data_IF_611244813779
#
_entry.id   IF_611244813779
#
_cell.length_a   1.000
_cell.length_b   1.000
_cell.length_c   1.000
_cell.angle_alpha   90.00
_cell.angle_beta   90.00
_cell.angle_gamma   90.00
#
_symmetry.space_group_name_H-M   'P 1'
#
loop_
_entity.id
_entity.type
_entity.pdbx_description
1 polymer ?
#
# COMPACT_ATOMS: atom_id res chain seq x y z
N UNK A 1 2.38 30.76 -19.72
CA UNK A 1 2.46 29.82 -18.75
C UNK A 1 3.32 28.14 -19.13
N UNK A 2 4.06 28.08 -18.61
CA UNK A 2 5.21 27.08 -19.19
C UNK A 2 5.65 26.03 -17.89
N UNK A 3 4.80 24.47 -18.58
CA UNK A 3 5.07 23.41 -17.67
C UNK A 3 6.63 22.97 -18.31
N UNK A 4 7.52 23.52 -16.71
CA UNK A 4 8.88 22.90 -17.24
C UNK A 4 9.91 22.78 -15.96
N UNK A 5 9.27 23.61 -14.64
CA UNK A 5 10.16 23.56 -13.77
C UNK A 5 9.91 22.94 -12.40
N UNK A 6 9.45 21.40 -12.45
CA UNK A 6 9.36 20.34 -11.34
C UNK A 6 10.02 19.48 -11.76
N UNK A 7 11.09 18.95 -11.88
CA UNK A 7 12.37 17.61 -11.32
C UNK A 7 13.56 18.57 -10.96
N UNK A 8 13.62 19.15 -10.05
CA UNK A 8 15.00 19.34 -8.98
C UNK A 8 14.54 18.67 -7.69
N UNK A 9 15.22 17.79 -7.38
CA UNK A 9 15.62 17.50 -5.83
C UNK A 9 14.48 16.27 -5.55
N UNK A 10 14.98 14.62 -5.70
CA UNK A 10 14.78 13.94 -5.05
C UNK A 10 16.25 13.11 -4.96
N UNK A 11 16.92 13.21 -4.13
CA UNK A 11 17.90 12.46 -3.94
C UNK A 11 17.65 11.22 -3.66
N UNK A 12 18.32 9.99 -4.45
CA UNK A 12 18.16 8.98 -3.59
C UNK A 12 19.22 8.59 -2.63
N UNK A 13 19.07 8.73 -1.80
CA UNK A 13 19.75 8.40 -0.33
C UNK A 13 20.10 7.12 -0.24
N UNK A 14 21.17 6.10 -1.26
CA UNK A 14 21.74 5.04 -0.70
C UNK A 14 22.06 4.75 0.67
N UNK A 15 21.09 3.62 0.80
CA UNK A 15 21.40 3.13 1.98
C UNK A 15 22.11 1.98 2.08
N UNK A 16 23.25 1.97 1.95
CA UNK A 16 24.68 0.54 2.48
C UNK A 16 24.16 0.73 4.03
N UNK A 17 23.75 -0.28 4.63
CA UNK A 17 23.97 -0.65 5.82
C UNK A 17 24.00 -2.32 6.45
N UNK A 18 25.28 -2.70 6.41
CA UNK A 18 25.56 -4.32 6.59
C UNK A 18 24.96 -4.33 8.26
N UNK A 19 23.97 -5.16 8.23
CA UNK A 19 23.31 -6.11 9.38
C UNK A 19 24.06 -6.85 9.28
N UNK A 20 24.63 -7.43 10.66
CA UNK A 20 25.25 -8.59 10.84
C UNK A 20 24.15 -9.64 11.39
N UNK A 21 23.89 -10.74 11.35
CA UNK A 21 23.32 -11.70 11.93
C UNK A 21 23.12 -12.06 13.03
N UNK A 22 22.17 -12.17 14.06
CA UNK A 22 21.94 -12.76 15.13
C UNK A 22 21.26 -14.15 14.85
N UNK A 23 21.55 -15.11 15.56
CA UNK A 23 21.64 -16.60 15.57
C UNK A 23 20.39 -16.81 15.73
N UNK A 24 19.57 -18.26 15.22
CA UNK A 24 17.62 -18.22 15.49
C UNK A 24 17.96 -18.52 17.05
N UNK A 25 16.60 -17.78 17.43
CA UNK A 25 15.78 -18.78 18.69
C UNK A 25 14.54 -19.08 17.87
N UNK A 26 14.66 -20.74 17.82
CA UNK A 26 13.49 -21.81 17.40
C UNK A 26 12.49 -22.10 18.78
N UNK A 27 11.65 -20.80 19.01
CA UNK A 27 10.64 -20.69 19.73
C UNK A 27 9.69 -19.87 19.85
N UNK A 28 8.77 -19.89 18.13
CA UNK A 28 7.52 -19.20 17.70
C UNK A 28 6.78 -20.04 17.40
N UNK A 29 5.76 -20.56 18.42
CA UNK A 29 4.58 -21.73 18.09
C UNK A 29 3.99 -20.86 17.52
N UNK A 30 3.48 -20.82 16.57
CA UNK A 30 2.22 -20.06 15.99
C UNK A 30 1.05 -19.56 16.51
N UNK A 31 1.05 -17.91 16.35
CA UNK A 31 0.38 -16.96 16.72
C UNK A 31 -0.10 -16.59 15.28
N UNK A 32 -1.18 -16.61 14.96
CA UNK A 32 -1.67 -15.91 13.28
C UNK A 32 -1.02 -14.32 13.54
N UNK A 33 -0.23 -13.91 12.39
CA UNK A 33 0.88 -12.76 12.55
C UNK A 33 -0.15 -11.64 12.08
N UNK A 34 -0.20 -10.21 12.52
CA UNK A 34 -0.90 -9.19 12.35
C UNK A 34 -0.44 -8.56 11.00
N UNK A 35 0.59 -9.39 10.36
CA UNK A 35 0.92 -9.10 8.65
C UNK A 35 -0.11 -9.82 7.83
N UNK A 36 -0.68 -10.44 8.19
CA UNK A 36 -1.39 -11.37 7.58
C UNK A 36 -2.82 -10.32 7.64
N UNK A 37 -3.98 -10.07 8.78
CA UNK A 37 -4.69 -9.21 8.33
C UNK A 37 -4.41 -7.93 7.76
N UNK A 38 -3.44 -7.27 7.99
CA UNK A 38 -3.09 -6.19 7.18
C UNK A 38 -3.00 -6.14 5.98
N UNK A 39 -2.23 -7.25 5.29
CA UNK A 39 -2.74 -7.76 4.08
C UNK A 39 -3.89 -7.73 3.43
N UNK A 40 -4.90 -8.58 4.34
CA UNK A 40 -6.24 -8.36 4.07
C UNK A 40 -6.74 -7.14 3.87
N UNK A 41 -6.29 -6.68 4.49
CA UNK A 41 -7.29 -5.28 4.32
C UNK A 41 -6.27 -4.17 3.65
N UNK A 42 -5.14 -4.51 3.34
CA UNK A 42 -4.48 -3.53 1.67
C UNK A 42 -5.05 -4.26 0.51
N UNK A 43 -5.52 -5.46 0.69
CA UNK A 43 -6.70 -6.41 -0.31
C UNK A 43 -7.97 -5.72 -0.47
N UNK A 44 -8.64 -5.65 0.44
CA UNK A 44 -10.05 -4.79 0.52
C UNK A 44 -9.83 -3.36 0.21
N UNK A 45 -8.95 -2.60 0.86
CA UNK A 45 -8.83 -1.48 0.09
C UNK A 45 -8.31 -1.21 -1.52
N UNK A 46 -7.72 -2.27 -2.12
CA UNK A 46 -7.41 -2.16 -3.35
C UNK A 46 -8.63 -2.26 -4.42
N UNK A 47 -9.62 -3.60 -4.05
CA UNK A 47 -10.37 -3.83 -4.20
C UNK A 47 -11.84 -2.59 -4.73
N UNK A 48 -11.91 -1.75 -3.35
CA UNK A 48 -12.66 -0.79 -3.16
C UNK A 48 -12.10 -0.07 -4.16
N UNK A 49 -10.79 0.49 -4.05
CA UNK A 49 -10.57 1.39 -5.39
C UNK A 49 -10.35 0.93 -6.73
N UNK A 50 -10.76 -0.12 -6.94
CA UNK A 50 -11.10 -0.60 -8.23
C UNK A 50 -12.81 -0.94 -8.68
N UNK A 51 -13.06 -0.98 -7.76
CA UNK A 51 -14.74 -0.77 -7.65
C UNK A 51 -15.32 0.83 -8.02
N UNK A 52 -14.42 1.50 -7.43
CA UNK A 52 -14.59 3.07 -7.47
C UNK A 52 -14.56 3.70 -8.73
N UNK A 53 -13.41 2.83 -9.76
CA UNK A 53 -13.20 3.26 -10.85
C UNK A 53 -11.63 3.56 -10.73
N UNK A 54 -10.51 3.41 -10.00
CA UNK A 54 -9.54 3.57 -9.75
C UNK A 54 -8.61 2.57 -10.08
N UNK A 55 -7.69 2.74 -11.74
CA UNK A 55 -6.69 1.88 -11.95
C UNK A 55 -5.67 1.53 -10.85
N UNK A 56 -5.63 0.49 -10.64
CA UNK A 56 -4.49 -0.29 -9.63
C UNK A 56 -3.50 -1.44 -10.74
N UNK A 57 -1.85 -0.49 -10.46
CA UNK A 57 -1.36 -1.41 -10.93
C UNK A 57 0.01 -1.78 -10.30
N UNK A 58 0.28 -3.01 -10.29
CA UNK A 58 1.38 -3.38 -9.83
C UNK A 58 3.00 -3.10 -10.56
N UNK A 59 3.43 -2.46 -9.19
CA UNK A 59 4.72 -2.19 -9.92
C UNK A 59 5.82 -2.76 -9.88
N UNK A 60 5.50 -4.06 -8.80
CA UNK A 60 7.11 -4.38 -8.56
C UNK A 60 6.55 -5.38 -7.53
N UNK A 61 7.19 -6.15 -6.89
CA UNK A 61 7.43 -7.24 -5.98
C UNK A 61 8.10 -7.45 -5.26
N UNK A 62 8.93 -7.20 -4.10
CA UNK A 62 10.48 -7.30 -3.43
C UNK A 62 10.12 -8.31 -2.34
N UNK A 63 10.53 -9.92 -2.22
CA UNK A 63 9.94 -10.53 -1.16
C UNK A 63 8.51 -10.74 -0.90
N UNK A 64 7.87 -10.47 0.14
CA UNK A 64 6.34 -10.16 0.56
C UNK A 64 6.18 -8.87 0.16
N UNK A 65 6.65 -7.59 0.13
CA UNK A 65 5.97 -6.75 -0.28
C UNK A 65 5.86 -6.55 -2.13
N UNK A 66 4.51 -6.24 -1.84
CA UNK A 66 3.56 -5.58 -3.15
C UNK A 66 3.83 -3.74 -3.18
N UNK A 67 4.38 -3.57 -4.08
CA UNK A 67 4.46 -1.70 -4.62
C UNK A 67 3.65 -1.83 -5.69
N UNK A 68 2.46 -1.16 -5.46
CA UNK A 68 1.49 -1.01 -6.13
C UNK A 68 0.75 1.06 -6.47
N UNK A 69 0.72 0.91 -7.82
CA UNK A 69 0.43 2.16 -8.08
C UNK A 69 -1.31 2.33 -8.23
N UNK A 70 -2.13 3.24 -7.60
CA UNK A 70 -3.17 4.15 -7.84
C UNK A 70 -3.52 5.33 -8.68
N UNK A 71 -4.30 5.11 -9.90
CA UNK A 71 -4.32 6.19 -10.46
C UNK A 71 -5.56 6.19 -11.22
N UNK A 72 -6.37 7.73 -11.23
CA UNK A 72 -8.13 7.67 -11.33
C UNK A 72 -8.33 9.30 -11.79
N UNK A 73 -9.17 9.30 -11.99
CA UNK A 73 -9.95 10.56 -12.13
C UNK A 73 -10.23 11.07 -10.89
N UNK A 74 -10.83 12.40 -10.63
CA UNK A 74 -10.78 13.00 -9.71
C UNK A 74 -12.38 12.77 -9.33
N UNK A 75 -13.00 12.55 -10.04
CA UNK A 75 -14.75 11.47 -9.95
C UNK A 75 -14.89 10.21 -9.10
N UNK A 76 -13.64 9.42 -10.22
CA UNK A 76 -13.13 8.39 -9.34
C UNK A 76 -12.55 8.35 -8.03
N UNK A 77 -11.82 8.81 -7.53
CA UNK A 77 -11.34 9.16 -6.11
C UNK A 77 -12.22 9.87 -5.06
N UNK A 78 -13.45 10.42 -5.74
CA UNK A 78 -14.30 10.98 -4.79
C UNK A 78 -15.69 9.67 -4.49
N UNK A 79 -15.92 9.05 -5.40
CA UNK A 79 -16.05 7.23 -5.45
C UNK A 79 -16.04 7.01 -4.25
N UNK A 80 -14.35 6.53 -4.39
CA UNK A 80 -13.62 5.76 -3.72
C UNK A 80 -13.63 6.28 -1.82
N UNK A 81 -13.54 7.11 -1.67
CA UNK A 81 -13.99 8.38 -0.64
C UNK A 81 -14.99 7.78 -0.02
N UNK A 82 -15.96 8.02 -0.53
CA UNK A 82 -17.73 7.57 -0.22
C UNK A 82 -17.59 6.33 0.39
N UNK A 83 -16.99 5.81 -0.55
CA UNK A 83 -17.43 4.27 -0.41
C UNK A 83 -16.22 3.17 0.55
N UNK A 84 -14.86 4.53 1.21
CA UNK A 84 -14.63 4.01 2.37
C UNK A 84 -15.16 4.27 3.42
N UNK A 85 -15.51 5.65 3.49
CA UNK A 85 -16.39 6.08 4.89
C UNK A 85 -17.60 5.19 4.91
N UNK A 86 -18.45 4.74 4.53
CA UNK A 86 -19.44 4.17 4.24
C UNK A 86 -18.80 2.43 4.67
N UNK A 87 -17.67 1.97 4.22
CA UNK A 87 -17.04 0.83 4.68
C UNK A 87 -16.46 0.82 6.22
N UNK A 88 -16.55 2.37 6.72
CA UNK A 88 -15.89 2.43 8.31
C UNK A 88 -16.96 2.34 9.07
N UNK A 89 -18.14 2.79 8.69
CA UNK A 89 -19.22 2.66 8.97
C UNK A 89 -19.94 1.70 9.17
N UNK A 90 -19.86 0.65 8.52
CA UNK A 90 -20.66 -0.91 8.53
C UNK A 90 -19.57 -1.48 9.48
N UNK A 91 -18.32 -1.45 9.65
CA UNK A 91 -17.32 -1.81 10.44
C UNK A 91 -17.27 -1.75 11.75
N UNK A 92 -17.81 -0.48 12.29
CA UNK A 92 -18.56 0.01 13.69
C UNK A 92 -19.69 -0.58 14.17
N UNK A 93 -20.52 -1.13 13.42
CA UNK A 93 -22.00 -1.74 13.94
C UNK A 93 -21.82 -3.21 13.77
#
# INVERSE_FOLDING_TARGET
MSYQDVYAESGYLAYGRTEATPAADTDRTARPQPAAASADRADALLALAREAGMLVTLDGQIGRERYQSVAGSVASLMRFVTALEQSLLDADR
#
